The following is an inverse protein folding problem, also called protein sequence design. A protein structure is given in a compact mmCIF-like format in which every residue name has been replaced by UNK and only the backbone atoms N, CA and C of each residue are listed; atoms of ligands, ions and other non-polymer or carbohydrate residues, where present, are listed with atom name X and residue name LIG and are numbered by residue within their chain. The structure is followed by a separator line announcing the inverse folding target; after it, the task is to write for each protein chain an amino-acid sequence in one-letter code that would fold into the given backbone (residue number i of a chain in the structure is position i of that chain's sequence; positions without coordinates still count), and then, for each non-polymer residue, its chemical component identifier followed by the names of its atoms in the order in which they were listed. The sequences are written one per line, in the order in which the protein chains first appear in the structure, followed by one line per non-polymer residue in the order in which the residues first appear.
data_IF_819320334507
#
_entry.id   IF_819320334507
#
_cell.length_a   1.000
_cell.length_b   1.000
_cell.length_c   1.000
_cell.angle_alpha   90.00
_cell.angle_beta   90.00
_cell.angle_gamma   90.00
#
_symmetry.space_group_name_H-M   'P 1'
#
loop_
_entity.id
_entity.type
_entity.pdbx_description
1 polymer ?
#
# COMPACT_ATOMS: atom_id res chain seq x y z
N UNK A 1 -32.06 -3.29 -15.06
CA UNK A 1 -30.52 -4.07 -15.78
C UNK A 1 -30.89 -5.76 -15.86
N UNK A 2 -29.58 -6.20 -16.43
CA UNK A 2 -29.70 -7.58 -16.95
C UNK A 2 -29.94 -8.46 -15.64
N UNK A 3 -30.36 -9.42 -15.54
CA UNK A 3 -30.59 -10.47 -14.54
C UNK A 3 -29.52 -11.58 -14.15
N UNK A 4 -28.01 -10.82 -14.64
CA UNK A 4 -26.92 -11.75 -14.71
C UNK A 4 -26.80 -11.60 -12.98
N UNK A 5 -26.84 -12.77 -12.44
CA UNK A 5 -26.44 -13.78 -10.83
C UNK A 5 -25.05 -12.80 -10.57
N UNK A 6 -25.23 -11.99 -9.33
CA UNK A 6 -24.19 -11.45 -8.93
C UNK A 6 -23.05 -12.75 -8.64
N UNK A 7 -23.01 -13.51 -8.54
CA UNK A 7 -21.63 -14.61 -8.63
C UNK A 7 -21.45 -14.81 -9.85
N UNK A 8 -22.10 -14.79 -10.90
CA UNK A 8 -21.44 -15.19 -12.14
C UNK A 8 -20.33 -13.90 -12.58
N UNK A 9 -21.44 -12.61 -12.42
CA UNK A 9 -20.39 -11.26 -12.96
C UNK A 9 -19.22 -11.07 -12.09
N UNK A 10 -19.20 -11.62 -11.15
CA UNK A 10 -17.66 -11.03 -9.92
C UNK A 10 -17.22 -12.24 -10.65
N UNK A 11 -17.53 -13.18 -10.75
CA UNK A 11 -16.31 -14.45 -11.03
C UNK A 11 -15.84 -14.39 -12.90
N UNK A 12 -16.35 -14.23 -13.56
CA UNK A 12 -16.31 -14.41 -15.20
C UNK A 12 -15.26 -13.90 -16.02
N UNK A 13 -14.55 -13.38 -14.84
CA UNK A 13 -13.38 -12.14 -15.96
C UNK A 13 -12.01 -13.17 -16.29
N UNK A 14 -11.93 -12.99 -17.40
CA UNK A 14 -10.83 -13.78 -18.09
C UNK A 14 -9.03 -13.52 -17.23
N UNK A 15 -9.00 -14.84 -16.34
CA UNK A 15 -7.81 -14.80 -15.48
C UNK A 15 -6.54 -13.94 -16.07
N UNK A 16 -6.51 -12.78 -15.48
CA UNK A 16 -5.36 -11.69 -15.67
C UNK A 16 -3.65 -12.77 -15.98
N UNK A 17 -2.73 -12.26 -16.64
CA UNK A 17 -1.71 -12.81 -16.74
C UNK A 17 -1.40 -13.92 -17.77
N UNK A 18 0.02 -14.19 -18.31
CA UNK A 18 0.11 -15.09 -19.27
C UNK A 18 0.75 -16.47 -18.78
N UNK A 19 0.52 -17.70 -18.55
CA UNK A 19 0.86 -18.97 -18.57
C UNK A 19 2.33 -19.17 -18.71
N UNK A 20 3.69 -18.58 -18.02
CA UNK A 20 5.24 -18.71 -17.71
C UNK A 20 5.36 -20.01 -17.46
N UNK A 21 5.41 -21.06 -18.32
CA UNK A 21 6.21 -22.37 -18.21
C UNK A 21 7.40 -22.36 -17.59
N UNK A 22 7.67 -23.05 -16.95
CA UNK A 22 8.59 -23.59 -15.67
C UNK A 22 9.89 -23.79 -16.38
N UNK A 23 9.29 -24.52 -17.50
CA UNK A 23 10.56 -24.72 -18.56
C UNK A 23 11.29 -23.33 -19.11
N UNK A 24 10.39 -22.11 -19.30
CA UNK A 24 10.81 -20.89 -19.70
C UNK A 24 12.04 -20.11 -18.68
N UNK A 25 11.56 -20.43 -17.32
CA UNK A 25 12.37 -19.98 -16.64
C UNK A 25 13.65 -20.59 -16.11
N UNK A 26 14.86 -20.68 -16.97
CA UNK A 26 16.29 -20.63 -16.96
C UNK A 26 16.74 -20.37 -15.50
N UNK A 27 17.28 -22.06 -14.98
CA UNK A 27 17.60 -22.50 -13.68
C UNK A 27 16.41 -22.72 -12.56
N UNK A 28 15.34 -22.54 -12.85
CA UNK A 28 14.25 -22.43 -11.54
C UNK A 28 13.94 -23.34 -11.65
N UNK A 29 13.59 -24.93 -12.48
CA UNK A 29 13.50 -26.16 -11.95
C UNK A 29 14.94 -26.79 -11.46
N UNK A 30 16.03 -26.34 -11.88
CA UNK A 30 17.32 -26.66 -10.74
C UNK A 30 16.96 -26.81 -9.38
N UNK A 31 16.97 -25.35 -8.98
CA UNK A 31 16.96 -24.43 -8.42
C UNK A 31 15.75 -25.62 -7.42
N UNK A 32 14.63 -25.70 -8.06
CA UNK A 32 13.44 -26.65 -6.69
C UNK A 32 13.72 -27.94 -6.66
N UNK A 33 14.68 -28.24 -7.46
CA UNK A 33 14.78 -30.33 -7.45
C UNK A 33 16.08 -29.82 -6.03
N UNK A 34 16.86 -28.97 -6.15
CA UNK A 34 17.87 -28.98 -4.81
C UNK A 34 17.38 -28.47 -3.27
N UNK A 35 16.85 -27.10 -3.64
CA UNK A 35 15.44 -27.24 -2.53
C UNK A 35 14.86 -27.97 -2.05
N UNK A 36 14.12 -29.35 -2.77
CA UNK A 36 13.93 -30.24 -2.09
C UNK A 36 14.27 -31.59 -1.83
N UNK A 37 15.47 -31.69 -2.37
CA UNK A 37 16.51 -32.16 -2.26
C UNK A 37 16.99 -32.09 -0.34
N UNK A 38 17.69 -31.05 -0.31
CA UNK A 38 17.96 -30.75 0.77
C UNK A 38 16.64 -30.89 1.94
N UNK A 39 15.71 -30.52 1.95
CA UNK A 39 14.48 -30.72 2.65
C UNK A 39 13.99 -31.93 3.08
N UNK A 40 14.76 -32.84 1.91
CA UNK A 40 14.05 -34.26 2.16
C UNK A 40 15.10 -34.76 3.12
N UNK A 41 16.38 -34.33 3.16
CA UNK A 41 17.80 -34.63 4.12
C UNK A 41 17.11 -34.58 5.12
N UNK A 42 16.53 -33.17 5.13
CA UNK A 42 16.68 -32.47 6.82
C UNK A 42 15.51 -33.09 7.26
N UNK A 43 14.38 -34.17 6.84
CA UNK A 43 13.13 -34.63 7.62
C UNK A 43 11.92 -33.76 7.44
N UNK A 44 11.99 -32.89 6.55
CA UNK A 44 11.05 -31.73 6.84
C UNK A 44 10.54 -31.74 6.06
N UNK A 45 10.23 -32.67 4.68
CA UNK A 45 9.28 -33.01 3.65
C UNK A 45 8.84 -34.68 3.94
N UNK A 46 7.73 -34.84 3.38
CA UNK A 46 7.25 -36.38 2.79
C UNK A 46 7.09 -35.37 1.09
N UNK A 47 7.09 -37.17 0.41
CA UNK A 47 7.59 -36.71 -0.86
C UNK A 47 7.39 -36.25 -2.36
N UNK A 48 6.84 -35.14 -1.89
CA UNK A 48 6.07 -33.80 -2.69
C UNK A 48 7.43 -32.98 -3.06
N UNK A 49 7.50 -33.30 -4.32
CA UNK A 49 8.34 -31.28 -4.88
C UNK A 49 7.53 -30.29 -4.67
N UNK A 50 8.60 -29.69 -4.39
CA UNK A 50 8.28 -28.02 -4.18
C UNK A 50 8.03 -27.64 -5.32
N UNK A 51 6.74 -27.13 -5.43
CA UNK A 51 6.01 -26.29 -6.66
C UNK A 51 6.42 -24.49 -6.56
N UNK A 52 6.34 -24.47 -7.76
CA UNK A 52 7.01 -22.72 -8.10
C UNK A 52 5.83 -22.19 -7.39
N UNK A 53 6.53 -21.32 -6.53
CA UNK A 53 5.60 -20.11 -5.68
C UNK A 53 4.89 -19.05 -6.57
N UNK A 54 5.49 -18.49 -7.72
CA UNK A 54 5.21 -17.11 -8.45
C UNK A 54 4.80 -17.63 -9.80
N UNK A 55 3.48 -17.86 -9.31
CA UNK A 55 2.24 -18.35 -10.20
C UNK A 55 2.27 -17.05 -11.59
N UNK A 56 2.20 -16.95 -12.53
CA UNK A 56 2.16 -15.90 -13.52
C UNK A 56 0.92 -15.22 -14.01
N UNK A 57 -0.11 -16.47 -13.54
CA UNK A 57 -1.42 -15.92 -13.91
C UNK A 57 -2.46 -16.42 -12.18
N UNK A 58 -3.34 -14.76 -12.16
CA UNK A 58 -3.60 -14.36 -11.50
C UNK A 58 -5.04 -14.69 -11.73
N UNK A 59 -5.88 -14.50 -10.46
CA UNK A 59 -7.32 -14.18 -10.49
C UNK A 59 -7.58 -12.64 -10.84
N UNK A 60 -8.82 -12.02 -11.64
CA UNK A 60 -8.54 -10.93 -12.07
C UNK A 60 -10.51 -10.37 -11.72
N UNK A 61 -10.93 -11.43 -10.60
CA UNK A 61 -11.99 -10.93 -9.95
C UNK A 61 -12.89 -9.22 -10.32
N UNK A 62 -14.01 -9.22 -11.00
CA UNK A 62 -14.96 -8.28 -11.28
C UNK A 62 -15.72 -7.53 -10.15
N UNK A 63 -14.88 -6.89 -8.47
CA UNK A 63 -15.41 -6.74 -7.50
C UNK A 63 -15.97 -5.49 -7.50
N UNK A 64 -16.41 -4.56 -8.87
CA UNK A 64 -17.04 -3.40 -8.64
C UNK A 64 -18.45 -3.51 -8.39
N UNK A 65 -19.02 -4.58 -8.77
CA UNK A 65 -20.57 -5.00 -8.57
C UNK A 65 -20.96 -5.00 -7.27
N UNK A 66 -19.81 -5.91 -6.48
CA UNK A 66 -20.25 -6.14 -5.19
C UNK A 66 -20.08 -5.17 -4.28
N UNK A 67 -18.85 -4.29 -5.00
CA UNK A 67 -18.61 -2.94 -3.40
C UNK A 67 -19.77 -1.99 -3.98
N UNK A 68 -20.34 -1.94 -5.36
CA UNK A 68 -21.09 -0.80 -5.24
C UNK A 68 -22.70 -1.54 -4.28
N UNK A 69 -22.82 -2.97 -4.52
CA UNK A 69 -24.29 -3.40 -3.62
C UNK A 69 -24.00 -3.21 -2.74
N UNK A 70 -23.18 -3.82 -1.79
CA UNK A 70 -22.68 -3.34 -0.25
C UNK A 70 -23.11 -1.95 0.21
N UNK A 71 -22.49 -0.86 -0.41
CA UNK A 71 -22.74 0.03 -0.52
C UNK A 71 -24.29 0.63 -0.86
N UNK A 72 -24.62 0.38 -1.52
CA UNK A 72 -26.23 0.58 -1.40
C UNK A 72 -27.01 0.20 -0.30
N UNK A 73 -26.46 -0.63 0.65
CA UNK A 73 -27.06 -1.40 1.88
C UNK A 73 -26.45 -1.34 2.96
N UNK A 74 -25.25 0.46 2.70
CA UNK A 74 -24.81 1.05 4.11
C UNK A 74 -26.51 1.50 4.95
N UNK A 75 -25.87 1.44 6.29
CA UNK A 75 -27.08 1.72 7.38
C UNK A 75 -28.26 0.84 7.61
N UNK A 76 -28.47 -0.10 6.88
CA UNK A 76 -29.36 -1.32 7.44
C UNK A 76 -28.32 -2.69 7.67
N UNK A 77 -29.20 -3.50 9.07
CA UNK A 77 -28.90 -4.54 10.07
C UNK A 77 -27.84 -5.19 9.24
N UNK A 78 -26.68 -5.30 9.31
CA UNK A 78 -25.96 -6.50 9.17
C UNK A 78 -26.53 -7.95 8.69
N UNK A 79 -27.21 -8.39 9.42
CA UNK A 79 -27.47 -9.60 9.59
C UNK A 79 -28.57 -9.55 8.41
N UNK A 80 -29.63 -8.69 8.04
CA UNK A 80 -30.55 -8.99 7.18
C UNK A 80 -29.74 -8.48 5.59
N UNK A 81 -28.82 -7.59 5.60
CA UNK A 81 -27.97 -7.74 4.32
C UNK A 81 -27.42 -8.92 3.56
N UNK A 82 -26.68 -9.67 4.73
CA UNK A 82 -26.01 -10.94 4.52
C UNK A 82 -26.53 -11.91 4.51
N UNK A 83 -28.19 -12.21 4.94
CA UNK A 83 -29.20 -13.03 4.66
C UNK A 83 -29.40 -13.14 2.95
N UNK A 84 -29.74 -11.78 2.83
CA UNK A 84 -30.23 -10.85 1.63
C UNK A 84 -29.03 -11.74 0.22
N UNK A 85 -27.94 -11.58 0.59
CA UNK A 85 -26.57 -11.54 -0.25
C UNK A 85 -26.50 -12.94 -0.17
N UNK A 86 -26.68 -14.08 0.68
CA UNK A 86 -26.74 -15.42 0.80
C UNK A 86 -28.24 -16.02 0.18
N UNK A 87 -28.66 -15.49 -0.12
CA UNK A 87 -30.12 -15.83 -0.93
C UNK A 87 -30.22 -15.65 -2.38
N UNK A 88 -28.98 -14.20 -2.68
CA UNK A 88 -28.91 -14.29 -4.02
C UNK A 88 -27.88 -14.86 -4.64
N UNK A 89 -27.27 -14.90 -4.10
CA UNK A 89 -25.50 -16.37 -4.15
C UNK A 89 -25.85 -17.26 -4.06
N UNK A 90 -25.63 -18.41 -4.63
CA UNK A 90 -25.56 -19.56 -4.34
C UNK A 90 -24.27 -20.18 -3.71
N UNK A 91 -24.41 -19.85 -2.40
CA UNK A 91 -23.60 -20.37 -1.58
C UNK A 91 -22.89 -22.26 -1.56
N UNK A 92 -23.80 -22.83 -1.90
CA UNK A 92 -23.17 -24.46 -1.95
C UNK A 92 -22.20 -24.42 -3.09
N UNK A 93 -21.90 -23.61 -4.39
CA UNK A 93 -21.52 -23.51 -5.25
C UNK A 93 -19.68 -22.54 -4.67
N UNK A 94 -18.63 -23.35 -5.56
CA UNK A 94 -17.48 -22.93 -5.08
C UNK A 94 -17.74 -21.42 -5.74
N UNK A 95 -18.16 -20.80 -6.56
CA UNK A 95 -18.82 -19.56 -6.84
C UNK A 95 -19.31 -18.33 -5.89
N UNK A 96 -19.78 -18.78 -5.58
CA UNK A 96 -20.66 -18.57 -4.23
C UNK A 96 -19.68 -18.01 -3.23
N UNK A 97 -18.98 -19.46 -2.67
CA UNK A 97 -17.97 -19.34 -1.84
C UNK A 97 -16.77 -18.20 -1.85
N UNK A 98 -16.48 -18.16 -3.02
CA UNK A 98 -15.69 -17.58 -3.57
C UNK A 98 -15.60 -15.51 -3.42
N UNK A 99 -16.58 -15.88 -3.94
CA UNK A 99 -17.80 -14.25 -3.40
C UNK A 99 -18.08 -13.99 -2.03
N UNK A 100 -18.43 -14.64 -1.23
CA UNK A 100 -18.01 -15.01 0.21
C UNK A 100 -16.91 -14.94 0.95
N UNK A 101 -15.62 -15.13 0.08
CA UNK A 101 -14.54 -14.83 0.64
C UNK A 101 -14.10 -13.37 0.93
N UNK A 102 -14.87 -12.91 -0.92
CA UNK A 102 -14.31 -11.80 -1.10
C UNK A 102 -15.63 -10.20 -0.13
N UNK A 103 -16.79 -10.96 0.65
CA UNK A 103 -17.68 -10.25 1.56
C UNK A 103 -16.50 -10.14 2.84
N UNK A 104 -15.72 -11.06 2.92
CA UNK A 104 -14.89 -11.05 4.47
C UNK A 104 -14.35 -10.25 4.18
N UNK A 105 -13.42 -10.10 2.99
CA UNK A 105 -12.16 -8.83 2.79
C UNK A 105 -12.23 -7.59 2.68
N UNK A 106 -14.12 -7.57 2.22
CA UNK A 106 -14.72 -6.09 2.38
C UNK A 106 -15.38 -5.55 4.08
N UNK A 107 -15.70 -6.14 4.73
CA UNK A 107 -16.73 -6.26 5.83
C UNK A 107 -15.78 -6.87 7.07
N UNK A 108 -15.67 -5.64 8.04
CA UNK A 108 -15.18 -6.32 9.12
C UNK A 108 -16.09 -6.71 10.17
N UNK A 109 -16.65 -7.37 10.55
CA UNK A 109 -17.22 -7.80 11.83
C UNK A 109 -17.21 -7.75 13.34
N UNK A 110 -15.95 -7.30 13.07
CA UNK A 110 -15.20 -7.41 14.71
C UNK A 110 -14.20 -5.96 14.66
N UNK A 111 -15.25 -4.95 14.68
CA UNK A 111 -14.34 -3.95 15.45
C UNK A 111 -14.96 -3.34 16.91
N UNK A 112 -13.93 -2.73 17.21
CA UNK A 112 -13.89 -1.42 18.28
C UNK A 112 -13.57 -0.59 18.74
N UNK A 113 -14.17 0.56 19.06
CA UNK A 113 -14.05 1.83 18.34
C UNK A 113 -13.66 2.49 19.68
N UNK A 114 -12.22 3.14 19.83
CA UNK A 114 -11.49 3.07 20.75
C UNK A 114 -10.92 4.78 20.74
N UNK A 115 -11.54 6.02 21.41
CA UNK A 115 -11.60 7.29 21.39
C UNK A 115 -12.26 8.17 19.80
N UNK A 116 -12.63 7.20 19.35
CA UNK A 116 -13.45 7.50 18.18
C UNK A 116 -12.82 7.26 17.15
N UNK A 117 -11.71 6.15 17.17
CA UNK A 117 -11.02 5.53 15.78
C UNK A 117 -11.41 3.84 15.97
N UNK A 118 -11.90 3.50 14.79
CA UNK A 118 -12.05 2.51 14.54
C UNK A 118 -11.06 1.14 14.61
N UNK A 119 -10.83 0.43 15.28
CA UNK A 119 -9.90 -0.67 15.29
C UNK A 119 -10.46 -1.82 14.88
N UNK A 120 -9.76 -2.46 13.82
CA UNK A 120 -10.03 -4.07 13.44
C UNK A 120 -9.38 -5.21 15.03
N UNK A 121 -10.60 -5.89 15.16
CA UNK A 121 -10.21 -7.00 15.80
C UNK A 121 -8.71 -7.57 15.99
N UNK A 122 -8.06 -8.07 17.10
CA UNK A 122 -6.51 -8.32 16.76
C UNK A 122 -6.73 -10.22 16.53
N UNK A 123 -6.26 -10.19 15.25
CA UNK A 123 -5.66 -11.85 15.61
C UNK A 123 -4.91 -12.28 15.52
N UNK A 124 -3.54 -11.25 16.06
CA UNK A 124 -2.89 -12.10 17.21
C UNK A 124 -2.14 -10.66 18.05
N UNK A 125 -3.01 -10.45 19.10
CA UNK A 125 -2.93 -9.16 19.95
C UNK A 125 -2.58 -7.31 19.35
N UNK A 126 -2.49 -7.31 17.91
CA UNK A 126 -2.21 -6.12 17.56
C UNK A 126 -3.28 -5.62 17.02
N UNK A 127 -3.89 -4.33 17.52
CA UNK A 127 -5.21 -3.68 16.59
C UNK A 127 -4.09 -3.10 15.78
N UNK A 128 -5.23 -3.00 14.64
CA UNK A 128 -5.03 -2.28 13.14
C UNK A 128 -5.97 -1.27 13.17
N UNK A 129 -5.88 0.19 13.09
CA UNK A 129 -6.77 1.25 12.41
C UNK A 129 -7.59 1.05 11.51
N UNK A 130 -8.58 0.71 11.34
CA UNK A 130 -9.40 0.40 9.98
C UNK A 130 -9.45 1.34 9.14
N UNK A 131 -8.49 1.78 8.31
CA UNK A 131 -8.44 2.40 7.62
C UNK A 131 -8.93 2.32 5.78
N UNK A 132 -9.44 2.72 4.94
CA UNK A 132 -10.08 3.03 3.51
C UNK A 132 -8.84 3.92 2.61
N UNK A 133 -7.59 2.82 2.41
CA UNK A 133 -7.11 3.68 1.87
C UNK A 133 -6.98 3.52 0.12
N UNK A 134 -7.39 2.80 -0.17
CA UNK A 134 -7.67 2.48 -2.22
C UNK A 134 -8.64 2.25 -2.68
N UNK A 135 -9.72 1.26 -1.42
CA UNK A 135 -10.78 0.62 -1.58
C UNK A 135 -11.90 0.81 -0.41
N UNK A 136 -12.92 0.79 -1.06
CA UNK A 136 -14.04 0.83 -0.12
C UNK A 136 -14.20 -0.39 0.79
N UNK A 137 -14.03 -0.08 1.92
CA UNK A 137 -14.10 -0.96 3.44
C UNK A 137 -15.63 -0.48 4.22
N UNK A 138 -15.63 -1.69 4.40
CA UNK A 138 -16.82 -1.41 5.56
C UNK A 138 -16.54 -2.27 6.98
N UNK A 139 -17.63 -1.86 7.78
CA UNK A 139 -17.70 -2.10 8.90
C UNK A 139 -19.04 -2.49 9.17
N UNK A 140 -19.34 -3.55 10.67
CA UNK A 140 -20.70 -3.69 11.39
C UNK A 140 -20.46 -2.68 12.78
N UNK A 141 -21.03 -1.85 12.96
CA UNK A 141 -20.99 -1.11 14.05
C UNK A 141 -21.12 -1.88 15.28
N UNK A 142 -20.35 -1.68 16.23
CA UNK A 142 -20.32 -2.98 17.41
C UNK A 142 -21.49 -2.75 18.21
N UNK A 143 -22.05 -1.47 18.30
CA UNK A 143 -23.54 -1.59 18.90
C UNK A 143 -24.80 -1.41 18.38
N UNK A 144 -24.94 -1.08 17.02
CA UNK A 144 -26.22 -0.73 16.40
C UNK A 144 -26.52 -1.94 15.35
N UNK A 145 -24.91 -2.75 14.91
CA UNK A 145 -24.85 -4.04 14.10
C UNK A 145 -25.33 -3.87 12.55
N UNK A 146 -25.37 -2.55 12.44
CA UNK A 146 -25.40 -1.83 11.27
C UNK A 146 -24.10 -1.87 10.17
N UNK A 147 -24.54 -1.99 8.88
CA UNK A 147 -23.23 -2.02 7.65
C UNK A 147 -22.92 -0.76 7.74
N UNK A 148 -21.92 -0.06 8.09
CA UNK A 148 -21.22 1.16 7.87
C UNK A 148 -19.99 1.03 6.49
N UNK A 149 -19.90 2.43 6.09
CA UNK A 149 -18.75 2.87 5.28
C UNK A 149 -17.72 3.39 5.80
N UNK A 150 -16.74 3.07 5.88
CA UNK A 150 -15.57 3.69 7.08
C UNK A 150 -14.87 4.44 6.04
N UNK A 151 -15.04 5.73 6.64
CA UNK A 151 -14.05 6.94 6.12
C UNK A 151 -12.92 6.87 5.15
N UNK A 152 -13.15 7.06 4.02
CA UNK A 152 -11.58 7.46 3.13
C UNK A 152 -10.77 8.32 3.96
N UNK A 153 -10.13 8.41 4.34
CA UNK A 153 -8.64 9.31 4.47
C UNK A 153 -8.51 9.62 3.69
N UNK A 154 -8.38 11.10 2.99
CA UNK A 154 -7.98 11.66 1.73
C UNK A 154 -5.90 11.29 1.86
N UNK A 155 -5.59 10.86 1.02
CA UNK A 155 -4.23 10.78 0.94
C UNK A 155 -3.49 12.67 1.60
N UNK A 156 -2.95 12.32 2.39
CA UNK A 156 -2.30 13.56 2.42
C UNK A 156 -1.45 14.06 1.21
N UNK A 157 -1.69 15.62 0.16
CA UNK A 157 -1.05 15.39 -0.92
C UNK A 157 0.38 15.23 -0.22
N UNK A 158 1.38 15.21 -1.32
CA UNK A 158 2.51 15.01 -1.35
C UNK A 158 2.72 16.55 -0.80
N UNK A 159 3.64 16.83 0.35
CA UNK A 159 3.77 18.48 0.31
C UNK A 159 4.22 18.79 -0.50
N UNK A 160 3.96 20.25 -1.50
CA UNK A 160 4.20 20.79 -2.35
C UNK A 160 6.04 20.81 -1.73
N UNK A 161 6.78 20.79 -2.73
CA UNK A 161 8.12 21.31 -2.50
C UNK A 161 7.76 22.71 -2.08
N UNK A 162 8.75 23.44 -0.77
CA UNK A 162 8.43 24.50 -0.45
C UNK A 162 9.02 25.17 -1.42
N UNK A 163 9.15 26.53 -1.22
CA UNK A 163 9.01 27.39 -2.12
C UNK A 163 10.38 28.29 -1.50
N UNK A 164 10.80 27.68 -0.63
CA UNK A 164 11.56 28.38 -0.06
C UNK A 164 13.23 27.21 -0.27
N UNK A 165 13.44 26.43 -1.69
CA UNK A 165 14.35 26.02 -1.78
C UNK A 165 14.72 26.29 -3.40
N UNK A 166 16.17 26.67 -3.48
CA UNK A 166 17.16 27.01 -4.60
C UNK A 166 18.13 26.09 -4.65
N UNK A 167 18.16 25.17 -5.96
CA UNK A 167 19.40 24.61 -6.01
C UNK A 167 20.78 24.82 -6.98
N UNK A 168 21.12 24.55 -6.04
CA UNK A 168 22.82 25.35 -6.69
C UNK A 168 23.23 24.49 -7.76
N UNK A 169 23.50 23.31 -7.17
CA UNK A 169 23.83 22.21 -8.03
C UNK A 169 23.33 20.64 -7.88
N UNK A 170 23.81 19.69 -8.54
CA UNK A 170 23.30 18.35 -7.86
C UNK A 170 23.43 17.78 -6.83
N UNK A 171 24.45 18.29 -5.67
CA UNK A 171 24.57 17.88 -4.63
C UNK A 171 24.27 19.39 -3.22
N UNK A 172 24.27 20.42 -3.95
CA UNK A 172 24.07 21.74 -3.38
C UNK A 172 22.85 22.23 -3.36
N UNK A 173 21.92 22.65 -2.11
CA UNK A 173 20.65 23.49 -2.41
C UNK A 173 20.85 24.75 -1.30
N UNK A 174 19.90 25.44 -1.47
CA UNK A 174 19.74 27.10 -0.24
C UNK A 174 18.48 25.93 0.12
N UNK A 175 18.17 26.04 1.27
CA UNK A 175 16.78 25.65 2.16
C UNK A 175 16.41 26.46 3.38
N UNK A 176 15.75 27.45 3.48
CA UNK A 176 14.84 28.03 4.05
C UNK A 176 14.23 27.42 5.53
N UNK A 177 15.00 27.55 6.50
CA UNK A 177 14.53 26.62 7.49
C UNK A 177 14.22 27.56 8.88
N UNK A 178 12.93 27.57 9.03
CA UNK A 178 12.77 28.47 10.55
C UNK A 178 12.94 29.86 10.49
N UNK A 179 13.23 30.39 8.86
CA UNK A 179 13.03 31.42 8.61
C UNK A 179 14.43 32.07 8.39
N UNK A 180 15.50 31.31 8.34
CA UNK A 180 17.14 30.94 8.08
C UNK A 180 17.47 30.49 6.80
N UNK A 181 18.41 30.86 6.13
CA UNK A 181 18.83 30.44 4.98
C UNK A 181 20.33 29.09 5.22
N UNK A 182 19.86 27.99 5.05
CA UNK A 182 21.21 27.20 4.78
C UNK A 182 21.72 26.93 3.92
N UNK A 183 22.97 26.96 3.44
CA UNK A 183 23.51 25.70 2.30
C UNK A 183 23.40 24.50 2.83
N UNK A 184 22.44 23.35 2.26
CA UNK A 184 22.39 22.25 2.49
C UNK A 184 23.18 21.55 1.42
N UNK A 185 24.01 20.29 1.88
CA UNK A 185 25.06 19.54 1.41
C UNK A 185 24.35 17.67 1.13
N UNK A 186 23.81 17.44 0.11
CA UNK A 186 23.57 16.18 0.28
C UNK A 186 24.49 15.51 -0.44
N UNK A 187 24.18 13.73 0.00
CA UNK A 187 25.06 12.72 -0.38
C UNK A 187 24.15 11.85 -0.93
N UNK A 188 24.79 11.02 -2.04
CA UNK A 188 24.01 9.81 -2.57
C UNK A 188 23.20 8.82 -1.55
N UNK A 189 22.32 7.73 -1.11
CA UNK A 189 22.10 7.03 -0.57
C UNK A 189 23.25 6.02 -0.64
N UNK A 190 24.00 5.59 0.60
CA UNK A 190 24.80 4.01 -0.05
C UNK A 190 23.65 3.15 -0.77
N UNK A 191 24.46 2.54 -1.79
CA UNK A 191 23.94 1.40 -2.04
C UNK A 191 24.37 0.01 -1.45
N UNK A 192 25.02 0.21 -0.16
CA UNK A 192 25.28 -0.70 0.73
C UNK A 192 24.30 -0.51 2.16
N UNK A 193 23.92 -1.83 2.73
CA UNK A 193 23.07 -2.27 3.56
C UNK A 193 22.81 -1.33 4.53
N UNK A 194 23.40 -0.19 4.69
CA UNK A 194 23.30 1.09 5.72
C UNK A 194 21.69 1.99 5.71
N UNK A 195 20.55 1.04 5.82
CA UNK A 195 19.78 1.74 6.35
C UNK A 195 19.06 1.47 7.47
N UNK A 196 19.22 2.47 8.67
CA UNK A 196 18.75 3.79 8.18
C UNK A 196 20.02 4.48 8.22
N UNK A 197 20.01 5.61 7.13
CA UNK A 197 21.12 7.14 7.31
C UNK A 197 20.68 8.19 8.53
N UNK A 198 21.27 8.74 8.98
CA UNK A 198 21.19 9.88 9.60
C UNK A 198 21.23 11.17 8.60
N UNK A 199 20.06 11.45 8.71
CA UNK A 199 20.33 13.38 8.05
C UNK A 199 19.87 13.99 8.74
N UNK A 200 20.82 15.30 8.78
CA UNK A 200 20.82 16.45 9.74
C UNK A 200 19.43 17.41 9.39
N UNK A 201 18.44 17.10 8.10
CA UNK A 201 17.44 17.80 8.48
C UNK A 201 16.43 17.26 8.82
N UNK A 202 16.17 15.43 8.29
CA UNK A 202 15.11 14.86 8.66
C UNK A 202 14.89 13.58 10.09
N UNK A 203 16.52 13.54 10.41
CA UNK A 203 16.48 12.41 11.25
C UNK A 203 16.75 11.38 10.82
N UNK A 204 16.54 9.87 11.15
CA UNK A 204 16.34 8.93 10.55
C UNK A 204 16.01 8.82 9.51
N UNK A 205 16.79 8.37 8.26
CA UNK A 205 15.97 8.52 6.90
C UNK A 205 16.16 7.02 6.37
N UNK A 206 15.21 6.25 5.88
CA UNK A 206 15.73 4.92 4.89
C UNK A 206 15.47 5.20 3.41
N UNK A 207 16.06 4.27 3.05
CA UNK A 207 16.26 3.97 1.42
C UNK A 207 14.97 4.19 0.74
N UNK A 208 13.64 3.82 1.71
CA UNK A 208 12.39 4.00 0.75
C UNK A 208 12.19 5.52 1.15
N UNK A 209 11.94 6.51 2.08
CA UNK A 209 11.82 7.69 2.41
C UNK A 209 12.47 9.00 2.02
N UNK A 210 13.75 8.68 1.56
CA UNK A 210 14.93 9.18 0.63
C UNK A 210 14.67 10.26 0.01
N UNK A 211 14.91 11.20 0.11
CA UNK A 211 14.81 12.57 -1.00
C UNK A 211 15.00 12.27 -2.40
N UNK A 212 14.56 12.27 -3.26
CA UNK A 212 14.94 12.36 -4.50
C UNK A 212 15.17 13.73 -5.27
N UNK A 213 16.69 14.15 -5.60
CA UNK A 213 16.93 15.03 -6.41
C UNK A 213 18.01 14.78 -7.52
N UNK A 214 17.79 15.20 -8.50
CA UNK A 214 18.09 15.19 -10.17
C UNK A 214 18.73 13.66 -10.14
N UNK A 215 17.01 12.85 -10.00
CA UNK A 215 17.27 11.56 -10.08
C UNK A 215 18.25 9.98 -8.90
N UNK A 216 18.49 10.60 -8.68
CA UNK A 216 19.28 10.14 -7.42
C UNK A 216 18.56 9.96 -5.95
N UNK A 217 18.99 9.27 -5.16
CA UNK A 217 18.34 8.77 -4.16
C UNK A 217 19.37 9.74 -3.02
N UNK A 218 19.21 10.86 -2.04
CA UNK A 218 20.10 11.67 -1.01
C UNK A 218 19.54 11.73 -0.19
N UNK A 219 20.63 11.90 1.05
CA UNK A 219 20.43 12.39 2.46
C UNK A 219 21.01 13.32 2.46
N UNK A 220 20.87 14.37 3.47
CA UNK A 220 21.70 15.63 3.99
C UNK A 220 22.69 15.33 4.70
N UNK A 221 23.62 15.38 4.59
CA UNK A 221 25.01 15.24 5.11
C UNK A 221 25.49 16.28 6.06
N UNK A 222 25.61 17.54 5.41
CA UNK A 222 25.72 19.26 6.62
C UNK A 222 24.90 19.73 6.26
N UNK A 223 24.42 20.91 6.92
CA UNK A 223 24.23 22.37 6.90
C UNK A 223 24.93 23.17 7.47
N UNK A 224 25.45 24.44 6.36
CA UNK A 224 26.04 25.53 7.16
C UNK A 224 24.78 26.83 6.81
N UNK A 225 25.27 28.01 7.82
CA UNK A 225 24.28 29.13 7.79
C UNK A 225 24.86 29.94 6.67
N UNK A 226 23.94 30.34 5.52
CA UNK A 226 24.30 31.26 4.82
C UNK A 226 25.03 32.45 5.01
N UNK A 227 25.90 33.46 4.90
CA UNK A 227 25.94 34.92 4.67
C UNK A 227 25.54 35.63 4.03
N UNK A 228 25.81 37.07 4.56
CA UNK A 228 24.86 38.34 3.87
C UNK A 228 25.38 37.81 2.08
N UNK A 229 26.39 37.56 1.72
CA UNK A 229 26.29 37.73 -0.22
C UNK A 229 25.43 36.75 -0.42
N UNK A 230 25.33 35.45 -0.01
CA UNK A 230 24.71 34.49 -0.49
C UNK A 230 22.82 34.70 -0.26
N UNK A 231 22.60 35.22 1.03
CA UNK A 231 21.33 35.79 1.13
C UNK A 231 21.06 36.30 0.10
N UNK A 232 21.70 37.48 -0.17
CA UNK A 232 21.57 38.91 -1.33
C UNK A 232 21.36 37.72 -2.81
N UNK A 233 22.01 37.10 -2.98
CA UNK A 233 22.29 36.04 -4.22
C UNK A 233 20.23 35.25 -4.03
N UNK A 234 20.03 34.59 -3.27
CA UNK A 234 18.95 34.09 -3.11
C UNK A 234 17.71 34.64 -3.21
N UNK A 235 17.95 36.13 -2.29
CA UNK A 235 16.56 37.21 -3.04
C UNK A 235 16.22 37.59 -4.29
N UNK A 236 17.60 38.01 -4.94
CA UNK A 236 17.71 38.54 -6.30
C UNK A 236 17.07 37.05 -7.33
N UNK A 237 17.31 36.04 -6.84
CA UNK A 237 16.85 34.93 -7.93
C UNK A 237 15.48 34.41 -7.52
N UNK A 238 14.95 34.68 -6.39
CA UNK A 238 13.24 33.90 -5.87
C UNK A 238 12.99 35.16 -6.69
N UNK A 239 13.28 36.76 -6.90
CA UNK A 239 12.21 37.92 -7.06
C UNK A 239 12.88 37.46 -8.83
N UNK A 240 13.13 36.82 -9.33
CA UNK A 240 12.73 36.47 -11.10
C UNK A 240 12.05 35.49 -11.07
N UNK A 241 12.08 34.42 -10.28
CA UNK A 241 11.22 33.61 -10.64
C UNK A 241 10.00 34.00 -9.90
N UNK A 242 9.30 34.49 -9.71
CA UNK A 242 7.68 35.19 -8.88
C UNK A 242 7.90 36.50 -10.15
N UNK A 243 7.87 36.23 -11.52
CA UNK A 243 7.39 37.05 -12.74
C UNK A 243 7.01 36.10 -13.76
#
# INVERSE_FOLDING_TARGET
MSEHRLSEIVIERPRSGMRMSSRKLKGEKQRLRRLTQEATEDGLLSPYLIKPRQKSKYFSDHLGPLRRWLRSHVGQPWDAVYSKLCQQLDTSTLAGQHVLSHVWDYVERHVEIIDGVLYEKPDWGQFRPLESHYRDRFYVHPETCLLCLVEKKRRKSKPTPPTDVLAIDANHQYRQLKGIWYRVTFAEFPAICIDPVIDILRGQVSAQTAEYIAGRRVYAVSKQQCNKKEIRLIKNQLAQQST
#
